data_IF_170153227306
#
_entry.id   IF_170153227306
#
_cell.length_a   1.000
_cell.length_b   1.000
_cell.length_c   1.000
_cell.angle_alpha   90.00
_cell.angle_beta   90.00
_cell.angle_gamma   90.00
#
_symmetry.space_group_name_H-M   'P 1'
#
loop_
_entity.id
_entity.type
_entity.pdbx_description
1 polymer ?
#
# COMPACT_ATOMS: atom_id res chain seq x y z
N UNK A 1 2.46 -20.03 1.98
CA UNK A 1 2.18 -18.47 3.13
C UNK A 1 2.96 -17.53 2.32
N UNK A 2 2.17 -16.11 3.16
CA UNK A 2 2.60 -14.34 2.74
C UNK A 2 3.29 -14.00 4.03
N UNK A 3 4.37 -12.96 4.24
CA UNK A 3 4.20 -12.66 5.61
C UNK A 3 4.21 -10.73 4.70
N UNK A 4 3.68 -10.15 5.94
CA UNK A 4 3.46 -8.28 5.73
C UNK A 4 4.41 -7.38 5.91
N UNK A 5 4.56 -6.51 5.63
CA UNK A 5 5.56 -5.59 6.90
C UNK A 5 4.37 -5.01 7.40
N UNK A 6 4.79 -4.14 8.60
CA UNK A 6 3.98 -3.00 8.87
C UNK A 6 3.83 -1.94 7.78
N UNK A 7 2.21 -1.45 8.20
CA UNK A 7 1.48 0.05 6.93
C UNK A 7 3.17 0.90 6.77
N UNK A 8 3.43 0.81 6.00
CA UNK A 8 4.66 2.10 5.66
C UNK A 8 3.68 3.44 4.97
N UNK A 9 3.85 4.75 5.28
CA UNK A 9 2.89 5.61 4.76
C UNK A 9 4.16 6.14 3.40
N UNK A 10 3.56 5.97 2.10
CA UNK A 10 4.29 6.01 0.74
C UNK A 10 5.50 7.54 0.79
N UNK A 11 4.34 8.55 0.89
CA UNK A 11 5.56 10.15 0.80
C UNK A 11 6.16 10.09 2.32
N UNK A 12 6.10 9.30 3.62
CA UNK A 12 7.33 9.38 4.63
C UNK A 12 8.33 8.45 4.59
N UNK A 13 8.27 7.19 3.89
CA UNK A 13 9.39 6.62 3.72
C UNK A 13 10.56 6.62 2.75
N UNK A 14 9.95 8.08 1.65
CA UNK A 14 10.55 9.09 0.91
C UNK A 14 11.65 9.68 1.75
N UNK A 15 10.58 10.97 2.35
CA UNK A 15 11.12 12.25 3.26
C UNK A 15 12.05 11.97 4.04
N UNK A 16 12.12 10.60 4.92
CA UNK A 16 12.80 10.57 6.31
C UNK A 16 13.68 9.35 6.05
N UNK A 17 14.88 9.65 6.08
CA UNK A 17 15.62 8.71 5.60
C UNK A 17 15.47 7.15 7.16
N UNK A 18 14.99 7.97 8.19
CA UNK A 18 15.56 6.65 9.37
C UNK A 18 13.98 5.97 9.30
N UNK A 19 12.79 6.35 8.49
CA UNK A 19 12.00 5.23 8.27
C UNK A 19 12.26 4.35 6.95
N UNK A 20 12.82 4.95 6.14
CA UNK A 20 13.44 4.15 4.90
C UNK A 20 14.73 2.83 5.64
N UNK A 21 15.34 3.69 6.74
CA UNK A 21 16.13 2.62 7.36
C UNK A 21 15.44 1.37 8.51
N UNK A 22 14.35 1.67 8.81
CA UNK A 22 13.73 0.45 9.50
C UNK A 22 13.02 -0.31 8.50
N UNK A 23 12.16 -0.08 7.64
CA UNK A 23 11.50 -0.50 6.47
C UNK A 23 12.79 -1.59 5.67
N UNK A 24 14.04 -1.26 5.38
CA UNK A 24 15.32 -1.99 5.11
C UNK A 24 15.48 -3.13 6.18
N UNK A 25 15.37 -2.87 6.68
CA UNK A 25 15.59 -3.84 8.52
C UNK A 25 14.26 -5.22 8.31
N UNK A 26 12.73 -4.84 8.61
CA UNK A 26 11.44 -5.37 8.09
C UNK A 26 11.94 -6.03 6.87
N UNK A 27 12.53 -6.12 5.34
CA UNK A 27 12.54 -6.64 4.21
C UNK A 27 13.79 -7.75 4.29
N UNK A 28 14.64 -7.62 5.37
CA UNK A 28 15.79 -8.23 4.98
C UNK A 28 15.88 -10.15 5.50
N UNK A 29 15.23 -10.21 6.10
CA UNK A 29 14.85 -11.78 6.28
C UNK A 29 14.53 -12.72 5.51
N UNK A 30 15.28 -13.55 4.96
CA UNK A 30 14.73 -14.86 3.83
C UNK A 30 13.70 -15.63 4.03
N UNK A 31 13.30 -15.83 5.14
CA UNK A 31 12.34 -16.92 5.93
C UNK A 31 11.20 -16.05 5.86
N UNK A 32 11.01 -15.30 5.33
CA UNK A 32 9.67 -13.76 5.77
C UNK A 32 9.09 -14.26 4.23
N UNK A 33 9.75 -14.65 3.45
CA UNK A 33 9.24 -14.76 1.78
C UNK A 33 8.47 -16.27 1.40
N UNK A 34 7.64 -15.91 1.09
CA UNK A 34 7.11 -14.89 -0.26
C UNK A 34 7.03 -13.17 0.87
N UNK A 35 7.54 -11.87 0.92
CA UNK A 35 7.27 -10.89 1.35
C UNK A 35 6.06 -9.97 1.15
N UNK A 36 5.41 -9.43 0.94
CA UNK A 36 4.78 -8.13 0.63
C UNK A 36 4.93 -6.83 1.45
N UNK A 37 5.33 -5.78 1.01
CA UNK A 37 5.86 -4.71 1.18
C UNK A 37 4.36 -4.02 1.27
N UNK A 38 3.55 -3.29 2.48
CA UNK A 38 2.28 -2.53 2.52
C UNK A 38 2.47 -1.36 2.43
N UNK A 39 2.14 -0.57 1.55
CA UNK A 39 1.97 0.92 1.57
C UNK A 39 0.74 1.55 1.80
N UNK A 40 0.59 2.47 2.21
CA UNK A 40 -0.31 3.30 2.63
C UNK A 40 -0.07 4.78 2.25
N UNK A 41 -1.36 5.87 2.10
CA UNK A 41 -1.28 7.36 1.72
C UNK A 41 -2.76 7.45 0.33
N UNK A 42 -2.17 8.98 -0.11
CA UNK A 42 -3.47 9.22 -1.40
C UNK A 42 -2.56 10.36 -2.08
N UNK A 43 -1.35 10.21 -2.33
CA UNK A 43 -0.72 11.01 -3.66
C UNK A 43 -0.62 9.76 -4.87
N UNK A 44 -0.47 9.16 -5.77
CA UNK A 44 -0.45 8.46 -6.90
C UNK A 44 1.21 8.62 -6.82
N UNK A 45 1.74 9.55 -7.10
CA UNK A 45 3.35 10.10 -7.28
C UNK A 45 4.06 9.44 -6.32
N UNK A 46 3.47 9.90 -5.35
CA UNK A 46 4.49 9.27 -4.21
C UNK A 46 4.72 8.25 -3.74
N UNK A 47 3.25 7.30 -4.05
CA UNK A 47 3.23 5.81 -4.12
C UNK A 47 3.86 5.22 -4.70
N UNK A 48 3.35 5.47 -6.16
CA UNK A 48 4.45 4.57 -7.01
C UNK A 48 5.61 4.64 -6.71
N UNK A 49 6.37 6.25 -6.57
CA UNK A 49 7.83 6.45 -5.98
C UNK A 49 8.29 5.54 -4.96
N UNK A 50 7.53 5.22 -4.15
CA UNK A 50 7.61 4.56 -2.90
C UNK A 50 7.82 3.11 -3.33
N UNK A 51 6.93 2.83 -3.75
CA UNK A 51 7.04 0.94 -4.47
C UNK A 51 7.62 0.98 -5.22
N UNK A 52 8.32 1.50 -6.28
CA UNK A 52 9.43 1.33 -6.68
C UNK A 52 11.05 1.18 -6.25
N UNK A 53 10.72 2.13 -5.04
CA UNK A 53 12.01 2.12 -3.93
C UNK A 53 12.46 0.73 -3.61
N UNK A 54 10.73 0.17 -2.84
CA UNK A 54 11.14 -0.84 -2.46
C UNK A 54 10.48 -2.39 -2.67
N UNK A 55 10.33 -2.28 -3.98
CA UNK A 55 9.91 -3.38 -5.19
C UNK A 55 11.04 -4.10 -5.36
N UNK A 56 12.87 -4.16 -4.88
CA UNK A 56 13.68 -5.17 -5.33
C UNK A 56 13.76 -6.18 -3.85
N UNK A 57 13.14 -5.22 -3.12
CA UNK A 57 13.36 -5.96 -1.41
C UNK A 57 11.59 -6.77 -1.29
N UNK A 58 10.82 -6.33 -1.86
CA UNK A 58 9.55 -7.21 -1.88
C UNK A 58 9.12 -8.42 -2.70
N UNK A 59 8.13 -8.98 -2.60
CA UNK A 59 7.85 -10.00 -3.64
C UNK A 59 6.53 -9.82 -4.25
N UNK A 60 6.04 -8.61 -3.14
CA UNK A 60 4.57 -8.13 -3.81
C UNK A 60 4.26 -6.28 -3.03
N UNK A 61 3.77 -5.68 -4.01
CA UNK A 61 3.45 -4.41 -3.52
C UNK A 61 1.80 -4.48 -3.00
N UNK A 62 1.66 -4.09 -1.48
CA UNK A 62 0.17 -4.26 -0.91
C UNK A 62 -0.23 -2.89 -1.04
N UNK A 63 -1.28 -2.20 -1.44
CA UNK A 63 -2.33 -1.16 -0.81
C UNK A 63 -3.27 -1.44 0.09
N UNK A 64 -2.46 -0.56 1.46
CA UNK A 64 -3.70 -0.23 2.48
C UNK A 64 -4.67 0.54 2.57
N UNK A 65 -5.78 -0.67 2.16
CA UNK A 65 -7.31 0.44 2.08
C UNK A 65 -8.38 0.01 3.23
N UNK A 66 -7.35 -0.34 4.66
CA UNK A 66 -8.50 -0.76 5.37
C UNK A 66 -7.85 -0.46 6.93
N UNK A 67 -6.98 0.67 6.81
CA UNK A 67 -7.00 1.24 8.48
C UNK A 67 -7.72 1.91 8.58
N UNK A 68 -8.50 1.85 10.02
CA UNK A 68 -9.54 2.99 10.71
C UNK A 68 -9.35 3.84 11.28
N UNK A 69 -7.67 3.75 11.74
CA UNK A 69 -7.21 4.88 12.83
C UNK A 69 -7.48 6.50 12.17
N UNK A 70 -7.65 7.12 13.08
CA UNK A 70 -7.60 8.43 12.95
C UNK A 70 -6.65 8.92 12.43
N UNK A 71 -5.29 8.79 12.16
CA UNK A 71 -4.62 9.37 11.58
C UNK A 71 -4.48 8.69 9.97
N UNK A 72 -5.30 7.90 9.80
CA UNK A 72 -5.54 7.80 8.20
C UNK A 72 -6.92 8.54 7.95
N UNK A 73 -7.67 8.50 8.34
CA UNK A 73 -8.86 9.87 8.88
C UNK A 73 -8.50 11.08 8.43
N UNK A 74 -7.86 11.54 9.19
CA UNK A 74 -7.17 13.16 8.97
C UNK A 74 -6.03 12.86 7.76
N UNK A 75 -5.43 11.87 7.33
CA UNK A 75 -4.55 11.97 6.75
C UNK A 75 -5.46 11.36 5.13
N UNK A 76 -6.81 10.87 4.93
CA UNK A 76 -7.49 10.89 4.21
C UNK A 76 -7.14 9.43 3.25
N UNK A 77 -6.49 8.40 3.84
CA UNK A 77 -5.62 7.44 3.09
C UNK A 77 -6.41 6.12 3.64
N UNK A 78 -5.79 4.35 3.76
CA UNK A 78 -6.65 3.58 4.11
C UNK A 78 -8.18 3.54 4.13
N UNK A 79 -8.99 2.76 4.94
CA UNK A 79 -10.21 2.62 4.89
C UNK A 79 -10.98 3.82 4.19
N UNK A 80 -10.54 5.05 4.82
CA UNK A 80 -11.17 6.15 4.12
C UNK A 80 -10.84 6.81 2.63
N UNK A 81 -9.57 6.43 1.49
CA UNK A 81 -9.52 6.51 0.66
C UNK A 81 -10.58 5.23 -0.33
N UNK A 82 -10.93 4.56 0.16
CA UNK A 82 -12.32 4.32 -0.51
C UNK A 82 -13.43 4.79 -0.62
N UNK A 83 -13.40 6.23 0.08
CA UNK A 83 -14.48 7.25 -0.37
C UNK A 83 -13.95 7.71 -1.88
N UNK A 84 -12.84 7.73 -2.15
CA UNK A 84 -12.43 8.23 -3.88
C UNK A 84 -11.37 7.45 -4.24
N UNK A 85 -12.21 6.60 -4.96
CA UNK A 85 -12.42 5.55 -5.90
C UNK A 85 -11.40 5.81 -7.42
N UNK A 86 -11.65 7.36 -7.14
CA UNK A 86 -10.70 7.78 -8.51
C UNK A 86 -9.57 7.74 -8.55
N UNK A 87 -8.86 8.05 -6.84
CA UNK A 87 -7.70 8.19 -6.76
C UNK A 87 -7.01 6.92 -6.57
N UNK A 88 -7.71 5.72 -5.74
CA UNK A 88 -7.70 4.51 -5.73
C UNK A 88 -7.14 3.73 -7.44
N UNK A 89 -8.01 4.01 -8.26
CA UNK A 89 -7.46 3.34 -9.48
C UNK A 89 -6.08 4.08 -10.14
N UNK A 90 -6.00 5.34 -10.09
CA UNK A 90 -4.59 5.89 -10.89
C UNK A 90 -3.64 5.86 -9.78
N UNK A 91 -3.70 5.02 -8.56
CA UNK A 91 -2.91 4.69 -8.06
C UNK A 91 -2.61 3.15 -8.46
N UNK A 92 -3.25 2.38 -8.81
CA UNK A 92 -3.46 0.82 -8.99
C UNK A 92 -2.53 0.80 -10.38
N UNK A 93 -3.38 1.61 -11.35
CA UNK A 93 -2.99 1.94 -12.93
C UNK A 93 -1.51 2.74 -12.88
N UNK A 94 -0.83 3.07 -12.01
CA UNK A 94 0.57 4.01 -12.01
C UNK A 94 1.22 2.40 -11.34
N UNK A 95 0.98 1.85 -10.52
CA UNK A 95 1.63 0.80 -10.04
C UNK A 95 2.06 -0.46 -10.99
N UNK A 96 0.76 -0.72 -11.83
CA UNK A 96 0.59 -1.95 -12.54
C UNK A 96 1.46 -1.40 -13.88
N UNK A 97 1.52 -0.33 -13.87
CA UNK A 97 2.23 0.31 -15.62
C UNK A 97 4.28 0.97 -15.00
N UNK A 98 4.12 0.33 -13.59
CA UNK A 98 5.80 0.61 -13.18
C UNK A 98 6.24 -0.32 -12.79
N UNK A 99 5.49 -1.06 -11.94
CA UNK A 99 6.18 -2.53 -11.38
C UNK A 99 6.16 -3.51 -12.38
N UNK A 100 7.28 -4.78 -12.20
CA UNK A 100 7.18 -5.67 -12.58
C UNK A 100 6.80 -6.96 -12.00
N UNK A 101 6.53 -6.61 -10.39
CA UNK A 101 6.00 -7.39 -9.34
C UNK A 101 4.68 -7.30 -9.61
N UNK A 102 3.97 -7.90 -8.67
CA UNK A 102 2.27 -8.16 -8.12
C UNK A 102 2.32 -6.95 -7.27
N UNK A 103 0.71 -6.87 -7.44
CA UNK A 103 -0.25 -5.45 -6.94
C UNK A 103 -1.24 -6.26 -6.26
N UNK A 104 -1.17 -6.05 -4.78
CA UNK A 104 -2.69 -6.28 -4.35
C UNK A 104 -2.68 -5.34 -3.44
N UNK A 105 -4.11 -5.16 -2.90
CA UNK A 105 -4.85 -4.57 -2.00
C UNK A 105 -5.87 -4.98 -0.87
N UNK A 106 -5.53 -4.63 0.48
CA UNK A 106 -6.16 -5.01 1.49
C UNK A 106 -7.13 -4.08 2.18
N UNK A 107 -8.72 -4.39 1.29
CA UNK A 107 -9.92 -3.48 1.88
C UNK A 107 -10.35 -3.94 3.22
N UNK A 108 -11.21 -3.35 3.64
CA UNK A 108 -12.33 -3.78 4.56
C UNK A 108 -13.75 -4.13 3.62
N UNK A 109 -14.73 -4.62 4.47
CA UNK A 109 -16.35 -4.47 3.97
C UNK A 109 -16.28 -3.15 4.19
N UNK A 110 -17.11 -2.67 3.13
CA UNK A 110 -18.15 -1.09 3.10
C UNK A 110 -19.58 -1.79 3.49
N UNK A 111 -20.26 -0.97 3.46
CA UNK A 111 -21.43 -0.67 4.29
C UNK A 111 -22.62 -1.99 3.81
N UNK A 112 -22.25 -2.14 2.25
CA UNK A 112 -22.54 -3.07 1.70
C UNK A 112 -22.09 -4.45 1.31
N UNK A 113 -22.80 -5.17 0.92
CA UNK A 113 -22.00 -6.58 -0.03
C UNK A 113 -21.82 -6.11 -1.27
N UNK A 114 -22.96 -5.03 -1.75
CA UNK A 114 -23.07 -4.80 -3.53
C UNK A 114 -21.54 -4.26 -3.58
N UNK A 115 -21.43 -3.21 -2.56
CA UNK A 115 -20.91 -1.76 -2.74
C UNK A 115 -18.85 -2.58 -2.72
N UNK A 116 -19.13 -2.87 -1.95
CA UNK A 116 -17.79 -4.13 -1.36
C UNK A 116 -17.64 -4.54 -2.98
N UNK A 117 -18.29 -5.34 -4.01
CA UNK A 117 -17.77 -6.15 -4.78
C UNK A 117 -17.89 -4.93 -5.62
N UNK A 118 -18.57 -4.25 -5.77
CA UNK A 118 -18.12 -3.01 -7.01
C UNK A 118 -16.98 -2.48 -7.02
N UNK A 119 -16.62 -2.08 -5.46
CA UNK A 119 -15.49 -1.78 -5.35
C UNK A 119 -14.21 -2.59 -6.08
N UNK A 120 -14.07 -3.97 -6.13
CA UNK A 120 -12.90 -4.70 -6.67
C UNK A 120 -13.19 -5.35 -8.03
N UNK A 121 -14.47 -5.53 -8.30
CA UNK A 121 -14.21 -5.46 -10.13
C UNK A 121 -13.98 -4.86 -11.16
#
# INVERSE_FOLDING_TARGET
DLACTPMVHSRIVLEHPKIMARVMEDVQFADDRPLSVQLCGNSPPHFIEAAKALEPFADVTDINLGCPQGCARSGGYGAFLLEDLSTVVRIVDGLRSHLTKPVSAKIRLLPSWERTVDTVR
#
